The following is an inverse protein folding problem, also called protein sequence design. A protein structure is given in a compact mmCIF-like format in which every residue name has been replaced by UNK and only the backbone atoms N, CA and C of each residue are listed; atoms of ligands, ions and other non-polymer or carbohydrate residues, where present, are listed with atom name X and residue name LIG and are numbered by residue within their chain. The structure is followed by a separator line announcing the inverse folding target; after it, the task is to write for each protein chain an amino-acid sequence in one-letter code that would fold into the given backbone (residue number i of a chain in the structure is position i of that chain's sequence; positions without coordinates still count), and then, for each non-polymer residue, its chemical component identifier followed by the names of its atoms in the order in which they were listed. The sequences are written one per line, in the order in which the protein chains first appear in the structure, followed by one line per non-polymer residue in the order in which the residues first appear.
data_IF_097287134251
#
_entry.id   IF_097287134251
#
_cell.length_a   1.000
_cell.length_b   1.000
_cell.length_c   1.000
_cell.angle_alpha   90.00
_cell.angle_beta   90.00
_cell.angle_gamma   90.00
#
_symmetry.space_group_name_H-M   'P 1'
#
loop_
_entity.id
_entity.type
_entity.pdbx_description
1 polymer ?
#
# COMPACT_ATOMS: atom_id res chain seq x y z
N UNK A 1 5.09 9.09 -33.89
CA UNK A 1 5.58 8.39 -32.58
C UNK A 1 5.77 7.16 -31.88
N UNK A 2 7.00 6.83 -31.59
CA UNK A 2 6.94 5.14 -31.12
C UNK A 2 7.19 5.43 -29.68
N UNK A 3 6.06 5.23 -28.83
CA UNK A 3 6.18 5.92 -27.26
C UNK A 3 7.01 4.88 -27.15
N UNK A 4 7.88 4.68 -26.45
CA UNK A 4 8.51 4.21 -25.49
C UNK A 4 7.93 3.33 -24.13
N UNK A 5 7.79 2.30 -23.66
CA UNK A 5 7.43 1.52 -22.92
C UNK A 5 8.36 1.98 -21.40
N UNK A 6 7.37 2.51 -20.60
CA UNK A 6 7.80 3.54 -19.11
C UNK A 6 8.80 2.34 -18.55
N UNK A 7 9.60 2.51 -17.80
CA UNK A 7 10.57 1.92 -16.71
C UNK A 7 9.97 0.82 -16.41
N UNK A 8 8.74 1.04 -15.57
CA UNK A 8 7.43 0.64 -14.54
C UNK A 8 7.19 -0.21 -15.24
N UNK A 9 6.54 -0.21 -16.45
CA UNK A 9 5.58 -1.16 -17.36
C UNK A 9 6.94 -2.45 -17.62
N UNK A 10 8.06 -2.20 -18.13
CA UNK A 10 9.37 -3.24 -18.40
C UNK A 10 9.52 -3.62 -17.28
N UNK A 11 9.53 -2.98 -15.56
CA UNK A 11 9.33 -4.10 -14.54
C UNK A 11 8.51 -4.80 -14.30
N UNK A 12 7.05 -4.36 -14.20
CA UNK A 12 5.87 -5.42 -14.35
C UNK A 12 6.03 -6.46 -15.70
N UNK A 13 6.14 -6.14 -16.95
CA UNK A 13 6.02 -7.05 -17.60
C UNK A 13 6.93 -8.64 -17.09
N UNK A 14 8.46 -7.74 -16.72
CA UNK A 14 9.70 -8.83 -16.32
C UNK A 14 9.26 -9.66 -15.07
N UNK A 15 8.11 -9.02 -14.22
CA UNK A 15 7.85 -9.88 -12.85
C UNK A 15 6.38 -10.48 -13.13
N UNK A 16 6.03 -10.33 -13.76
CA UNK A 16 4.28 -10.97 -14.05
C UNK A 16 3.55 -9.69 -13.37
N UNK A 17 3.59 -9.12 -13.10
CA UNK A 17 2.93 -7.91 -12.41
C UNK A 17 1.39 -7.23 -13.50
N UNK A 18 0.67 -7.40 -13.40
CA UNK A 18 -0.37 -6.31 -14.47
C UNK A 18 -0.30 -4.75 -13.66
N UNK A 19 -0.07 -4.42 -14.67
CA UNK A 19 0.30 -2.87 -14.16
C UNK A 19 -1.36 -2.61 -14.68
N UNK A 20 -2.55 -1.97 -13.61
CA UNK A 20 -3.56 -1.71 -14.00
C UNK A 20 -3.57 0.22 -14.03
N UNK A 21 -3.96 0.82 -14.89
CA UNK A 21 -3.90 2.61 -14.66
C UNK A 21 -5.28 3.07 -14.26
N UNK A 22 -5.64 3.88 -12.99
CA UNK A 22 -7.09 4.82 -12.82
C UNK A 22 -7.61 4.29 -13.66
N UNK A 23 -8.98 4.39 -14.18
CA UNK A 23 -9.85 5.00 -15.55
C UNK A 23 -9.76 6.12 -15.31
N UNK A 24 -9.86 7.51 -16.56
CA UNK A 24 -10.59 8.37 -17.08
C UNK A 24 -11.34 8.75 -16.28
N UNK A 25 -11.93 9.99 -15.01
CA UNK A 25 -12.87 10.10 -14.15
C UNK A 25 -13.08 9.07 -13.23
N UNK A 26 -12.71 8.47 -12.95
CA UNK A 26 -12.51 7.16 -11.81
C UNK A 26 -12.16 7.35 -10.40
N UNK A 27 -11.89 8.48 -9.67
CA UNK A 27 -10.79 8.78 -8.84
C UNK A 27 -11.28 7.95 -7.73
N UNK A 28 -12.64 7.28 -7.73
CA UNK A 28 -12.82 6.11 -6.30
C UNK A 28 -12.03 4.67 -6.98
N UNK A 29 -11.26 4.89 -7.57
CA UNK A 29 -10.67 3.42 -7.61
C UNK A 29 -9.18 3.59 -6.62
N UNK A 30 -8.75 4.95 -6.83
CA UNK A 30 -7.83 4.86 -5.58
C UNK A 30 -8.37 5.39 -4.54
N UNK A 31 -9.31 5.11 -3.74
CA UNK A 31 -10.01 5.69 -2.32
C UNK A 31 -9.37 4.89 -1.38
N UNK A 32 -9.02 3.30 -1.80
CA UNK A 32 -8.11 3.14 -0.52
C UNK A 32 -6.69 3.16 -0.26
N UNK A 33 -6.12 3.72 -0.96
CA UNK A 33 -4.77 4.28 -1.22
C UNK A 33 -4.86 5.74 -0.27
N UNK A 34 -5.83 6.56 -1.00
CA UNK A 34 -6.05 7.62 -0.30
C UNK A 34 -6.51 8.19 0.86
N UNK A 35 -7.05 7.37 1.86
CA UNK A 35 -7.94 6.88 2.39
C UNK A 35 -6.17 6.72 3.72
N UNK A 36 -5.80 5.73 3.13
CA UNK A 36 -4.24 4.86 3.71
C UNK A 36 -3.40 6.45 4.11
N UNK A 37 -2.67 7.08 2.96
CA UNK A 37 -2.01 8.13 2.87
C UNK A 37 -2.54 9.04 3.94
N UNK A 38 -4.02 9.39 4.06
CA UNK A 38 -4.90 10.74 4.83
C UNK A 38 -4.73 9.46 6.34
N UNK A 39 -4.55 8.36 6.61
CA UNK A 39 -4.64 8.17 7.74
C UNK A 39 -3.37 8.23 8.90
N UNK A 40 -1.97 7.70 7.36
CA UNK A 40 -0.18 8.17 7.68
C UNK A 40 -0.21 9.51 7.94
N UNK A 41 -1.02 10.79 7.29
CA UNK A 41 -0.31 12.17 7.21
C UNK A 41 -0.84 12.14 8.64
N UNK A 42 -2.23 11.86 9.15
CA UNK A 42 -3.22 12.42 10.36
C UNK A 42 -2.33 11.75 11.89
N UNK A 43 -2.23 10.45 11.80
CA UNK A 43 -1.69 10.32 12.67
C UNK A 43 -0.53 9.83 12.80
N UNK A 44 0.38 9.78 11.82
CA UNK A 44 1.85 9.60 11.31
C UNK A 44 2.67 10.81 11.65
N UNK A 45 2.66 11.46 10.19
CA UNK A 45 3.49 12.83 9.92
C UNK A 45 3.02 13.99 10.78
N UNK A 46 1.84 14.16 11.27
CA UNK A 46 1.38 15.74 11.87
C UNK A 46 1.74 14.96 13.20
N UNK A 47 2.02 13.91 14.04
CA UNK A 47 1.96 13.69 14.99
C UNK A 47 3.50 13.95 15.77
N UNK A 48 4.22 13.85 14.59
CA UNK A 48 5.85 13.92 14.76
C UNK A 48 6.45 14.68 14.58
N UNK A 49 8.00 14.87 14.78
CA UNK A 49 8.74 15.50 14.31
C UNK A 49 10.02 14.35 14.13
N UNK A 50 10.80 14.98 13.27
CA UNK A 50 12.10 14.12 12.38
C UNK A 50 13.14 14.96 12.62
N UNK A 51 14.21 14.08 13.13
CA UNK A 51 15.65 15.23 13.76
C UNK A 51 16.65 15.11 11.96
N UNK A 52 15.93 14.24 11.66
CA UNK A 52 16.79 13.86 10.27
C UNK A 52 16.31 12.52 9.45
N UNK A 53 16.49 12.29 8.47
CA UNK A 53 16.05 10.95 7.38
C UNK A 53 16.24 9.94 8.36
N UNK A 54 17.42 9.25 8.73
CA UNK A 54 17.05 8.10 9.80
C UNK A 54 15.94 8.18 10.74
N UNK A 55 15.88 9.30 11.86
CA UNK A 55 15.17 9.12 12.76
C UNK A 55 13.80 9.16 11.94
N UNK A 56 13.20 9.60 10.93
CA UNK A 56 11.85 9.12 10.05
C UNK A 56 11.84 8.10 10.07
N UNK A 57 12.89 7.36 9.21
CA UNK A 57 12.82 5.53 8.92
C UNK A 57 12.52 5.10 10.17
N UNK A 58 13.45 4.60 11.58
CA UNK A 58 13.09 4.61 12.29
C UNK A 58 11.66 4.47 12.70
N UNK A 59 11.02 5.79 12.91
CA UNK A 59 9.85 5.87 13.40
C UNK A 59 8.48 5.59 12.80
N UNK A 60 8.79 6.06 11.35
CA UNK A 60 8.43 4.93 10.19
C UNK A 60 7.75 3.50 10.20
N UNK A 61 9.37 3.04 10.36
CA UNK A 61 9.32 1.01 10.59
C UNK A 61 7.89 0.85 11.78
N UNK A 62 8.46 1.46 12.85
CA UNK A 62 7.66 1.41 14.12
C UNK A 62 5.41 1.90 13.84
N UNK A 63 5.68 2.77 13.40
CA UNK A 63 4.26 3.25 12.42
C UNK A 63 3.61 1.91 12.31
N UNK A 64 4.91 1.40 10.88
CA UNK A 64 4.46 0.35 9.91
C UNK A 64 3.71 -0.89 11.04
N UNK A 65 4.97 -1.31 11.78
CA UNK A 65 4.60 -2.33 12.40
C UNK A 65 3.11 -2.55 13.27
N UNK A 66 3.40 -1.35 14.25
CA UNK A 66 2.17 -0.71 15.11
C UNK A 66 0.61 -0.95 13.97
N UNK A 67 0.73 -0.06 13.31
CA UNK A 67 -0.56 0.32 12.44
C UNK A 67 -1.24 -1.01 11.72
N UNK A 68 -0.08 -1.83 11.15
CA UNK A 68 -0.34 -3.26 10.43
C UNK A 68 -0.87 -4.23 11.45
N UNK A 69 -1.01 -4.30 12.64
CA UNK A 69 -1.04 -5.40 14.13
C UNK A 69 -2.27 -4.92 14.95
N UNK A 70 -2.47 -3.50 14.49
CA UNK A 70 -3.56 -2.79 15.35
C UNK A 70 -4.98 -3.40 14.74
N UNK A 71 -6.01 -3.70 15.14
CA UNK A 71 -7.15 -4.34 14.96
C UNK A 71 -7.95 -3.00 14.53
N UNK A 72 -8.69 -3.48 13.13
CA UNK A 72 -9.67 -2.76 12.43
C UNK A 72 -10.96 -2.95 12.45
N UNK A 73 -11.73 -2.11 12.95
CA UNK A 73 -13.10 -2.47 12.79
C UNK A 73 -13.65 -2.58 11.33
N UNK A 74 -13.46 -2.24 10.12
CA UNK A 74 -13.51 -2.21 9.02
C UNK A 74 -12.83 -3.78 8.38
N UNK A 75 -12.19 -4.61 9.44
CA UNK A 75 -11.56 -5.86 9.08
C UNK A 75 -12.26 -7.07 10.02
N UNK A 76 -13.66 -6.25 10.62
CA UNK A 76 -14.29 -7.32 11.55
C UNK A 76 -13.02 -7.89 13.15
N UNK A 77 -12.62 -6.44 13.26
CA UNK A 77 -11.76 -7.05 14.29
C UNK A 77 -10.06 -7.67 14.17
N UNK A 78 -9.74 -8.28 12.91
CA UNK A 78 -8.62 -8.36 12.18
C UNK A 78 -7.38 -7.02 11.82
N UNK A 79 -6.54 -7.27 12.11
CA UNK A 79 -5.31 -6.97 12.30
C UNK A 79 -5.11 -6.69 10.45
N UNK A 80 -4.36 -5.89 10.10
CA UNK A 80 -4.03 -5.89 8.40
C UNK A 80 -3.59 -7.07 8.15
N UNK A 81 -2.32 -7.13 8.96
CA UNK A 81 -1.55 -8.64 8.67
C UNK A 81 -2.29 -10.08 8.71
N UNK A 82 -3.16 -10.45 9.55
CA UNK A 82 -4.11 -11.69 10.51
C UNK A 82 -4.99 -11.23 8.85
N UNK A 83 -5.56 -9.97 8.29
CA UNK A 83 -6.45 -10.02 7.10
C UNK A 83 -5.73 -10.41 5.94
N UNK A 84 -4.30 -9.98 5.92
CA UNK A 84 -3.56 -10.38 4.43
C UNK A 84 -2.95 -12.34 4.53
N UNK A 85 -2.37 -12.49 5.91
CA UNK A 85 -2.73 -14.05 5.95
C UNK A 85 -3.73 -14.66 5.32
N UNK A 86 -4.71 -14.29 6.02
CA UNK A 86 -5.88 -14.57 5.55
C UNK A 86 -6.42 -15.26 3.74
N UNK A 87 -6.27 -13.91 3.07
CA UNK A 87 -6.79 -13.71 2.19
C UNK A 87 -6.17 -14.50 1.00
N UNK A 88 -4.39 -14.06 1.52
CA UNK A 88 -3.31 -15.21 0.36
C UNK A 88 -4.09 -16.79 0.33
N UNK A 89 -4.72 -17.20 1.85
CA UNK A 89 -5.43 -18.45 1.42
C UNK A 89 -6.11 -18.97 0.57
N UNK A 90 -6.90 -17.73 0.98
CA UNK A 90 -8.60 -17.79 -0.37
C UNK A 90 -8.10 -17.40 -1.55
N UNK A 91 -7.11 -16.27 -2.24
CA UNK A 91 -7.01 -15.69 -3.31
C UNK A 91 -5.71 -15.47 -3.12
N UNK A 92 -4.87 -16.63 -3.78
CA UNK A 92 -3.59 -16.85 -4.16
C UNK A 92 -3.00 -15.44 -5.12
N UNK A 93 -1.99 -14.69 -4.40
CA UNK A 93 -1.93 -13.75 -5.30
C UNK A 93 -1.66 -14.11 -7.01
N UNK A 94 -2.50 -13.53 -7.39
CA UNK A 94 -2.70 -13.84 -9.16
C UNK A 94 -0.62 -13.54 -9.69
N UNK A 95 -0.56 -14.85 -9.76
CA UNK A 95 0.21 -15.63 -10.12
C UNK A 95 -0.12 -15.94 -11.75
N UNK A 96 0.19 -15.04 -12.48
CA UNK A 96 0.03 -15.64 -14.35
C UNK A 96 0.27 -17.72 -14.57
N UNK A 97 -0.31 -18.46 -14.46
CA UNK A 97 0.01 -19.38 -14.92
C UNK A 97 0.25 -19.45 -16.34
#
# INVERSE_FOLDING_TARGET
MVKELHALDKFCAKHNIIHYLIDKGKPNQNGTVERSHREDEEKFYQQNKFKNFHDLQQKLYSWNDYYNNLEHCGLNGKTPNEFLANYELINPPNVCT
#
